data_IF_416628007984
#
_entry.id   IF_416628007984
#
_cell.length_a   1.000
_cell.length_b   1.000
_cell.length_c   1.000
_cell.angle_alpha   90.00
_cell.angle_beta   90.00
_cell.angle_gamma   90.00
#
_symmetry.space_group_name_H-M   'P 1'
#
loop_
_entity.id
_entity.type
_entity.pdbx_description
1 polymer ?
#
# COMPACT_ATOMS: atom_id res chain seq x y z
N UNK A 1 29.75 12.49 27.06
CA UNK A 1 29.89 13.29 27.97
C UNK A 1 29.11 14.47 27.50
N UNK A 2 27.49 14.75 27.63
CA UNK A 2 27.27 15.74 28.47
C UNK A 2 27.74 17.32 27.79
N UNK A 3 26.34 17.92 27.43
CA UNK A 3 26.78 19.56 27.84
C UNK A 3 26.25 19.92 26.28
N UNK A 4 24.72 20.27 26.09
CA UNK A 4 24.08 21.70 26.50
C UNK A 4 24.77 23.04 27.15
N UNK A 5 24.45 23.80 25.88
CA UNK A 5 24.86 25.24 25.83
C UNK A 5 23.74 25.85 25.38
N UNK A 6 22.48 26.52 25.75
CA UNK A 6 22.63 27.74 26.42
C UNK A 6 22.78 28.53 25.88
N UNK A 7 22.18 29.54 25.40
CA UNK A 7 22.10 30.86 24.92
C UNK A 7 20.96 31.53 25.80
N UNK A 8 21.35 32.78 26.85
CA UNK A 8 21.57 34.25 27.08
C UNK A 8 20.01 34.94 26.17
N UNK A 9 19.55 35.57 26.47
CA UNK A 9 20.13 37.17 27.58
C UNK A 9 18.84 37.06 28.66
N UNK A 10 19.65 37.67 29.72
CA UNK A 10 19.88 38.86 30.81
C UNK A 10 18.87 40.10 29.87
N UNK A 11 18.48 41.10 30.83
CA UNK A 11 18.47 41.29 32.41
C UNK A 11 18.05 42.55 32.47
N UNK A 12 17.07 43.17 33.33
CA UNK A 12 16.41 44.42 33.60
C UNK A 12 15.15 43.78 34.55
N UNK A 13 14.98 44.38 35.14
CA UNK A 13 16.00 45.88 36.62
C UNK A 13 15.06 45.08 38.01
N UNK A 14 15.94 44.68 38.75
CA UNK A 14 15.69 45.21 40.02
C UNK A 14 14.37 44.79 41.11
N UNK A 15 14.51 44.34 42.22
CA UNK A 15 15.02 43.87 43.46
C UNK A 15 13.97 44.88 44.24
N UNK A 16 12.80 44.62 45.36
CA UNK A 16 13.13 44.71 46.64
C UNK A 16 11.50 44.11 46.95
N UNK A 17 11.96 43.82 48.13
CA UNK A 17 11.43 43.91 49.85
C UNK A 17 12.17 44.11 50.53
N UNK A 18 11.54 44.12 51.90
CA UNK A 18 10.36 44.75 52.29
C UNK A 18 10.00 46.02 53.29
N UNK A 19 8.97 46.67 53.14
CA UNK A 19 8.91 47.41 54.36
C UNK A 19 7.80 47.21 55.05
N UNK A 20 7.65 47.11 56.59
CA UNK A 20 6.84 46.99 57.24
C UNK A 20 6.51 48.13 58.23
N UNK A 21 5.98 49.18 57.15
CA UNK A 21 5.26 50.53 58.20
C UNK A 21 3.70 49.74 59.27
N UNK A 22 3.49 49.91 60.24
CA UNK A 22 2.68 49.85 61.57
C UNK A 22 2.26 51.41 61.50
N UNK A 23 1.22 51.97 60.18
CA UNK A 23 0.53 53.61 60.90
C UNK A 23 -1.08 53.13 60.78
N UNK A 24 -1.62 52.71 62.13
CA UNK A 24 -3.23 53.80 62.16
C UNK A 24 -4.25 52.63 61.56
N UNK A 25 -5.19 52.13 61.81
CA UNK A 25 -6.73 52.17 61.81
C UNK A 25 -7.17 52.99 60.95
N UNK A 26 -7.31 53.40 59.80
CA UNK A 26 -8.34 54.37 59.29
C UNK A 26 -9.27 52.92 58.23
N UNK A 27 -10.67 53.07 58.32
CA UNK A 27 -11.31 52.25 58.14
C UNK A 27 -11.16 52.02 56.00
N UNK A 28 -11.12 51.56 55.50
CA UNK A 28 -10.99 51.48 54.05
C UNK A 28 -11.22 49.73 53.59
N UNK A 29 -12.12 49.17 53.98
CA UNK A 29 -12.79 47.56 54.14
C UNK A 29 -13.73 47.05 52.71
N UNK A 30 -13.41 47.89 51.24
CA UNK A 30 -14.19 47.62 50.33
C UNK A 30 -13.03 47.84 49.08
N UNK A 31 -12.43 48.81 48.77
CA UNK A 31 -11.43 49.53 48.00
C UNK A 31 -10.00 48.37 47.40
N UNK A 32 -9.73 47.80 48.83
CA UNK A 32 -8.47 46.59 48.68
C UNK A 32 -8.85 45.21 48.16
N UNK A 33 -10.43 44.47 48.52
CA UNK A 33 -10.88 43.59 48.07
C UNK A 33 -11.36 43.65 47.12
N UNK A 34 -11.73 44.97 46.70
CA UNK A 34 -12.22 44.78 44.54
C UNK A 34 -11.10 44.96 43.99
N UNK A 35 -9.61 45.58 44.26
CA UNK A 35 -8.62 45.47 43.63
C UNK A 35 -8.16 44.06 43.49
N UNK A 36 -8.05 43.08 44.71
CA UNK A 36 -7.06 41.94 44.83
C UNK A 36 -8.20 40.95 43.89
N UNK A 37 -9.55 41.18 44.28
CA UNK A 37 -10.53 40.28 43.32
C UNK A 37 -10.52 40.92 41.26
N UNK A 38 -10.18 42.09 41.12
CA UNK A 38 -9.89 41.95 39.77
C UNK A 38 -8.60 42.11 39.12
N UNK A 39 -7.81 41.96 40.38
CA UNK A 39 -6.43 41.32 39.83
C UNK A 39 -6.85 39.54 39.39
N UNK A 40 -6.82 38.76 40.81
CA UNK A 40 -7.80 37.46 40.58
C UNK A 40 -8.20 37.01 39.77
N UNK A 41 -9.55 37.71 38.76
CA UNK A 41 -10.33 37.28 37.95
C UNK A 41 -9.86 38.15 36.80
N UNK A 42 -8.49 38.90 36.38
CA UNK A 42 -7.92 38.98 35.35
C UNK A 42 -6.60 38.19 35.19
N UNK A 43 -6.40 37.56 35.92
CA UNK A 43 -5.53 36.70 35.98
C UNK A 43 -5.94 35.19 36.13
N UNK A 44 -7.09 34.94 36.38
CA UNK A 44 -7.37 33.64 36.12
C UNK A 44 -8.82 34.17 34.92
N UNK A 45 -8.79 34.73 34.06
CA UNK A 45 -9.51 35.28 32.92
C UNK A 45 -8.51 34.59 31.65
N UNK A 46 -7.31 34.51 31.79
CA UNK A 46 -6.57 33.74 30.42
C UNK A 46 -7.15 32.50 30.55
N UNK A 47 -7.49 32.51 29.31
CA UNK A 47 -8.18 30.76 28.89
C UNK A 47 -6.89 29.63 28.53
N UNK A 48 -6.77 29.10 29.71
CA UNK A 48 -5.36 28.15 29.93
C UNK A 48 -4.64 27.95 27.94
N UNK A 49 -3.69 28.70 27.99
CA UNK A 49 -2.22 29.20 27.13
C UNK A 49 -2.29 27.48 26.72
N UNK A 50 -1.97 27.25 27.88
CA UNK A 50 -1.63 25.63 27.53
C UNK A 50 -2.69 24.43 26.63
N UNK A 51 -3.92 25.04 27.29
CA UNK A 51 -4.99 24.13 26.69
C UNK A 51 -5.65 24.52 25.11
N UNK A 52 -5.30 25.56 25.38
CA UNK A 52 -5.25 26.01 23.62
C UNK A 52 -4.70 25.19 22.73
N UNK A 53 -2.89 25.73 22.85
CA UNK A 53 -2.08 25.09 22.49
C UNK A 53 -1.69 23.68 22.00
N UNK A 54 -2.41 22.69 23.26
CA UNK A 54 -2.52 21.28 23.02
C UNK A 54 -3.99 21.08 21.66
N UNK A 55 -4.87 21.76 21.80
CA UNK A 55 -6.21 21.44 21.03
C UNK A 55 -5.82 21.92 19.96
N UNK A 56 -4.76 22.96 19.79
CA UNK A 56 -4.23 23.47 18.19
C UNK A 56 -3.31 22.36 17.39
N UNK A 57 -2.48 21.61 18.65
CA UNK A 57 -1.56 20.74 18.19
C UNK A 57 -2.50 19.34 17.52
N UNK A 58 -3.68 19.35 18.27
CA UNK A 58 -4.16 17.61 17.98
C UNK A 58 -5.08 18.26 16.81
N UNK A 59 -5.37 19.01 16.31
CA UNK A 59 -5.98 20.05 15.60
C UNK A 59 -5.36 19.82 13.83
N UNK A 60 -4.08 20.39 14.17
CA UNK A 60 -3.07 20.65 12.90
C UNK A 60 -2.69 19.06 12.87
N UNK A 61 -2.09 17.86 13.75
CA UNK A 61 -2.03 17.23 13.65
C UNK A 61 -2.80 15.85 12.76
N UNK A 62 -4.26 16.26 12.98
CA UNK A 62 -5.55 15.66 12.13
C UNK A 62 -5.45 16.33 11.13
N UNK A 63 -5.26 17.70 10.63
CA UNK A 63 -5.30 18.14 9.25
C UNK A 63 -4.17 17.33 8.41
N UNK A 64 -3.14 17.33 9.26
CA UNK A 64 -2.03 16.68 8.51
C UNK A 64 -2.01 15.29 8.26
N UNK A 65 -2.66 14.56 8.76
CA UNK A 65 -2.85 13.07 8.89
C UNK A 65 -3.78 13.25 7.20
N UNK A 66 -5.28 13.70 7.49
CA UNK A 66 -5.97 14.33 6.14
C UNK A 66 -5.43 14.71 4.63
N UNK A 67 -4.18 15.30 4.67
CA UNK A 67 -3.68 15.89 3.53
C UNK A 67 -2.61 14.81 3.29
N UNK A 68 -1.86 14.26 4.12
CA UNK A 68 -1.52 13.06 3.90
C UNK A 68 -2.12 12.09 3.12
N UNK A 69 -3.55 11.76 3.99
CA UNK A 69 -4.19 10.51 3.07
C UNK A 69 -4.44 10.80 1.89
N UNK A 70 -4.87 12.36 1.81
CA UNK A 70 -5.34 12.53 0.59
C UNK A 70 -4.49 12.12 -0.74
N UNK A 71 -3.31 12.93 -0.28
CA UNK A 71 -1.84 13.17 -1.23
C UNK A 71 -2.16 11.52 -1.67
N UNK A 72 -1.47 11.01 -0.91
CA UNK A 72 -1.33 9.27 -0.97
C UNK A 72 -1.99 8.34 -1.71
N UNK A 73 -3.53 8.96 -1.32
CA UNK A 73 -4.40 8.42 -2.56
C UNK A 73 -4.54 8.59 -3.93
N UNK A 74 -4.45 9.77 -4.24
CA UNK A 74 -4.25 10.67 -5.42
C UNK A 74 -3.19 10.00 -5.88
N UNK A 75 -1.81 10.37 -5.22
CA UNK A 75 -0.55 9.41 -5.85
C UNK A 75 -0.44 7.76 -6.47
N UNK A 76 -1.29 7.01 -5.24
CA UNK A 76 -1.82 5.73 -5.29
C UNK A 76 -2.06 5.47 -6.49
N UNK A 77 -3.53 6.21 -6.54
CA UNK A 77 -4.26 6.03 -8.17
C UNK A 77 -3.78 5.83 -9.44
N UNK A 78 -2.63 6.73 -9.04
CA UNK A 78 -1.89 7.60 -10.26
C UNK A 78 -0.06 6.51 -10.46
N UNK A 79 0.33 5.70 -9.00
CA UNK A 79 1.48 4.95 -9.83
C UNK A 79 0.68 3.98 -9.63
N UNK A 80 -0.15 2.87 -9.40
CA UNK A 80 -0.42 2.26 -9.07
C UNK A 80 -0.87 1.00 -10.24
N UNK A 81 -1.71 1.65 -11.84
CA UNK A 81 -1.93 1.47 -12.63
C UNK A 81 -0.44 1.38 -13.61
N UNK A 82 0.56 2.16 -13.53
CA UNK A 82 1.20 1.93 -14.39
C UNK A 82 2.79 1.00 -13.54
N UNK A 83 2.64 0.70 -12.37
CA UNK A 83 3.77 -0.20 -11.84
C UNK A 83 2.94 -1.66 -11.83
N UNK A 84 2.05 -1.99 -12.09
CA UNK A 84 1.28 -3.21 -12.73
C UNK A 84 1.92 -3.50 -13.91
N UNK A 85 1.72 -2.97 -15.10
CA UNK A 85 2.26 -3.17 -16.22
C UNK A 85 3.58 -3.76 -16.14
N UNK A 86 4.60 -2.79 -16.09
CA UNK A 86 6.10 -2.85 -15.75
C UNK A 86 6.22 -4.31 -15.33
N UNK A 87 5.41 -5.10 -13.99
CA UNK A 87 5.92 -6.21 -13.21
C UNK A 87 5.06 -7.20 -14.00
N UNK A 88 4.14 -7.16 -14.79
CA UNK A 88 3.55 -8.00 -15.90
C UNK A 88 4.54 -8.19 -17.10
N UNK A 89 5.10 -7.57 -17.48
CA UNK A 89 6.24 -7.55 -18.58
C UNK A 89 7.60 -8.01 -17.70
N UNK A 90 8.37 -8.17 -16.77
CA UNK A 90 9.12 -8.76 -15.60
C UNK A 90 8.84 -9.89 -15.70
N UNK A 91 7.49 -10.25 -15.73
CA UNK A 91 7.06 -11.73 -14.98
C UNK A 91 7.37 -12.25 -16.02
N UNK A 92 6.60 -11.92 -17.43
CA UNK A 92 6.82 -12.61 -19.01
C UNK A 92 8.28 -12.77 -19.16
N UNK A 93 9.21 -11.97 -18.93
CA UNK A 93 10.42 -11.96 -19.02
C UNK A 93 11.31 -13.41 -18.34
N UNK A 94 10.71 -13.48 -17.32
CA UNK A 94 10.96 -14.46 -16.39
C UNK A 94 10.98 -15.87 -17.28
N UNK A 95 10.27 -15.84 -17.55
CA UNK A 95 9.35 -17.45 -18.37
C UNK A 95 10.21 -17.65 -19.79
N UNK A 96 11.38 -17.03 -20.19
CA UNK A 96 12.40 -16.76 -20.82
C UNK A 96 13.62 -17.45 -20.14
N UNK A 97 13.89 -17.06 -18.91
CA UNK A 97 15.16 -17.50 -18.34
C UNK A 97 15.48 -19.29 -18.25
N UNK A 98 16.70 -19.36 -18.75
CA UNK A 98 16.97 -20.58 -18.16
C UNK A 98 16.45 -21.87 -16.97
N UNK A 99 16.90 -21.21 -15.87
CA UNK A 99 16.70 -21.69 -14.92
C UNK A 99 14.96 -21.87 -14.27
N UNK A 100 14.46 -22.82 -13.93
CA UNK A 100 13.46 -23.40 -13.86
C UNK A 100 12.27 -22.82 -12.82
N UNK A 101 13.61 -22.20 -11.40
CA UNK A 101 12.86 -21.77 -10.40
C UNK A 101 12.07 -20.10 -10.80
N UNK A 102 13.09 -19.30 -11.90
CA UNK A 102 12.66 -18.26 -12.27
C UNK A 102 11.15 -18.36 -13.28
N UNK A 103 11.51 -19.24 -14.05
CA UNK A 103 10.20 -19.41 -14.44
C UNK A 103 8.83 -19.74 -14.36
N UNK A 104 9.14 -20.39 -12.76
CA UNK A 104 7.90 -20.85 -11.81
C UNK A 104 7.62 -19.47 -11.09
N UNK A 105 8.46 -18.78 -10.85
CA UNK A 105 8.04 -17.34 -10.20
C UNK A 105 7.49 -16.32 -11.24
N UNK A 106 7.60 -16.10 -12.42
CA UNK A 106 7.16 -15.30 -13.56
C UNK A 106 5.85 -16.02 -13.81
N UNK A 107 5.46 -17.50 -13.77
CA UNK A 107 4.22 -18.06 -13.73
C UNK A 107 3.05 -17.55 -12.77
N UNK A 108 3.62 -17.97 -11.67
CA UNK A 108 3.49 -17.43 -10.16
C UNK A 108 2.71 -16.34 -10.31
N UNK A 109 3.57 -15.20 -10.54
CA UNK A 109 3.10 -13.79 -10.65
C UNK A 109 2.31 -13.15 -11.69
N UNK A 110 2.15 -14.15 -13.09
CA UNK A 110 1.41 -13.60 -13.78
C UNK A 110 -0.42 -14.45 -13.42
N UNK A 111 -0.58 -15.41 -12.63
CA UNK A 111 -1.71 -15.98 -12.15
C UNK A 111 -1.89 -15.02 -11.28
N UNK A 112 -1.63 -14.16 -9.94
CA UNK A 112 -1.88 -13.06 -9.33
C UNK A 112 -2.05 -12.14 -9.67
N UNK A 113 -1.68 -11.39 -11.13
CA UNK A 113 -1.83 -10.39 -12.05
C UNK A 113 -3.35 -10.46 -12.75
N UNK A 114 -3.56 -11.71 -12.95
CA UNK A 114 -4.71 -12.55 -14.17
C UNK A 114 -6.01 -12.25 -13.28
N UNK A 115 -6.17 -10.98 -12.50
CA UNK A 115 -7.57 -10.53 -11.60
C UNK A 115 -9.19 -10.69 -12.45
N UNK A 116 -8.79 -9.54 -13.05
CA UNK A 116 -9.45 -9.18 -14.25
C UNK A 116 -9.57 -9.23 -15.72
N UNK A 117 -10.14 -9.19 -16.40
CA UNK A 117 -10.39 -9.41 -18.32
C UNK A 117 -9.10 -8.35 -18.66
N UNK A 118 -9.06 -7.25 -18.31
CA UNK A 118 -8.53 -6.18 -18.67
C UNK A 118 -6.82 -6.57 -18.13
N UNK A 119 -6.43 -7.24 -17.02
CA UNK A 119 -5.42 -7.86 -16.78
C UNK A 119 -5.16 -9.14 -17.68
N UNK A 120 -5.91 -9.61 -17.97
CA UNK A 120 -5.43 -10.73 -18.34
C UNK A 120 -5.12 -11.02 -19.84
N UNK A 121 -6.23 -9.75 -20.52
CA UNK A 121 -5.63 -9.51 -21.87
C UNK A 121 -4.36 -8.49 -22.04
N UNK A 122 -3.85 -7.72 -21.40
CA UNK A 122 -2.88 -7.42 -20.82
C UNK A 122 -1.44 -8.27 -20.76
N UNK A 123 -1.50 -9.34 -20.42
CA UNK A 123 -0.72 -11.02 -20.52
C UNK A 123 -0.42 -10.83 -21.44
N UNK A 124 -1.49 -11.46 -22.44
CA UNK A 124 -1.66 -11.75 -23.87
C UNK A 124 -0.39 -10.83 -24.52
N UNK A 125 -1.28 -9.49 -24.12
CA UNK A 125 -0.49 -8.00 -25.46
C UNK A 125 1.02 -8.41 -25.04
N UNK A 126 1.48 -8.41 -24.05
CA UNK A 126 3.15 -8.66 -23.41
C UNK A 126 3.81 -9.37 -23.96
N UNK A 127 2.47 -10.89 -24.89
CA UNK A 127 3.19 -12.27 -25.11
C UNK A 127 3.33 -13.30 -24.47
N UNK A 128 2.78 -13.21 -23.26
CA UNK A 128 2.72 -14.17 -22.06
C UNK A 128 1.96 -15.54 -22.16
N UNK A 129 1.46 -15.34 -23.58
CA UNK A 129 0.52 -16.71 -23.63
C UNK A 129 0.92 -17.42 -24.42
N UNK A 130 2.04 -17.13 -25.45
CA UNK A 130 2.87 -17.53 -25.93
C UNK A 130 3.82 -18.27 -25.07
N UNK A 131 4.72 -17.93 -24.31
CA UNK A 131 5.36 -17.97 -23.34
C UNK A 131 5.22 -19.27 -22.09
N UNK A 132 4.00 -18.72 -22.09
CA UNK A 132 3.56 -19.87 -20.73
C UNK A 132 3.32 -21.11 -21.38
N UNK A 133 2.70 -21.21 -22.95
CA UNK A 133 2.91 -22.35 -23.51
C UNK A 133 3.82 -23.27 -24.01
N UNK A 134 5.22 -22.43 -24.42
CA UNK A 134 6.53 -22.41 -24.48
C UNK A 134 6.72 -23.10 -22.97
N UNK A 135 6.68 -22.57 -22.09
CA UNK A 135 7.37 -23.07 -20.41
C UNK A 135 6.91 -23.94 -20.50
N UNK A 136 5.60 -24.57 -20.87
CA UNK A 136 5.13 -25.61 -20.23
C UNK A 136 5.16 -26.99 -20.97
N UNK A 137 5.23 -26.96 -22.76
CA UNK A 137 5.94 -28.09 -23.55
C UNK A 137 7.74 -28.40 -23.16
N UNK A 138 8.19 -26.84 -22.89
CA UNK A 138 9.54 -27.44 -22.19
C UNK A 138 9.87 -27.88 -21.24
N UNK A 139 9.13 -28.25 -20.04
CA UNK A 139 8.87 -28.36 -18.66
C UNK A 139 9.22 -29.75 -18.37
N UNK A 140 10.39 -30.03 -17.80
CA UNK A 140 10.67 -31.45 -17.46
C UNK A 140 10.37 -31.88 -16.14
N UNK A 141 10.47 -31.39 -15.58
CA UNK A 141 9.55 -31.36 -13.94
C UNK A 141 8.07 -30.80 -13.71
N UNK A 142 7.60 -31.17 -12.51
CA UNK A 142 6.01 -31.47 -12.69
C UNK A 142 5.46 -30.06 -11.62
N UNK A 143 6.66 -29.63 -10.36
CA UNK A 143 6.59 -28.21 -10.27
C UNK A 143 6.42 -26.90 -10.98
N UNK A 144 7.40 -26.98 -12.24
CA UNK A 144 7.41 -25.92 -13.26
C UNK A 144 6.20 -26.29 -14.49
N UNK A 145 5.28 -27.48 -14.95
CA UNK A 145 4.16 -27.90 -15.21
C UNK A 145 2.97 -27.18 -14.39
N UNK A 146 2.84 -27.39 -13.16
CA UNK A 146 1.81 -27.05 -12.30
C UNK A 146 1.93 -25.30 -12.26
N UNK A 147 2.72 -25.14 -11.84
CA UNK A 147 2.82 -23.48 -11.83
C UNK A 147 2.27 -22.81 -13.86
N UNK A 148 2.52 -23.40 -14.88
CA UNK A 148 2.59 -23.10 -16.02
C UNK A 148 1.43 -23.10 -16.29
N UNK A 149 0.51 -24.35 -16.23
CA UNK A 149 -1.28 -24.73 -16.10
C UNK A 149 -1.62 -23.93 -15.28
N UNK A 150 -1.01 -23.46 -14.11
CA UNK A 150 -2.00 -22.70 -13.01
C UNK A 150 -2.33 -21.53 -13.63
N UNK A 151 -1.44 -20.79 -13.80
CA UNK A 151 -1.55 -19.78 -15.06
C UNK A 151 -2.04 -19.50 -16.27
N UNK A 152 -1.79 -20.64 -16.82
CA UNK A 152 -2.85 -20.88 -17.78
C UNK A 152 -4.16 -20.63 -17.84
N UNK A 153 -4.71 -21.71 -16.53
CA UNK A 153 -5.84 -21.35 -16.41
C UNK A 153 -6.50 -20.23 -15.40
N UNK A 154 -5.55 -19.28 -15.14
CA UNK A 154 -6.29 -17.95 -14.59
C UNK A 154 -6.18 -17.16 -15.80
N UNK A 155 -5.35 -17.45 -17.07
CA UNK A 155 -5.78 -16.49 -18.09
C UNK A 155 -7.15 -16.73 -18.55
N UNK A 156 -7.17 -17.96 -19.06
CA UNK A 156 -7.96 -18.95 -19.79
C UNK A 156 -9.67 -18.17 -19.50
N UNK A 157 -9.48 -17.67 -17.79
CA UNK A 157 -10.68 -17.31 -17.74
C UNK A 157 -11.30 -16.24 -18.07
N UNK A 158 -10.88 -14.89 -19.09
CA UNK A 158 -11.39 -14.20 -20.06
C UNK A 158 -11.38 -15.17 -21.38
N UNK A 159 -12.52 -15.22 -22.60
CA UNK A 159 -12.89 -15.15 -23.80
C UNK A 159 -12.20 -15.44 -24.33
N UNK A 160 -11.30 -13.62 -24.66
CA UNK A 160 -10.56 -13.02 -25.61
C UNK A 160 -9.13 -13.95 -25.08
N UNK A 161 -8.94 -14.07 -24.05
CA UNK A 161 -7.67 -14.19 -23.77
C UNK A 161 -7.09 -15.73 -24.03
N UNK A 162 -8.61 -16.85 -23.68
CA UNK A 162 -8.54 -17.89 -24.28
C UNK A 162 -8.51 -18.32 -25.78
N UNK A 163 -9.08 -17.32 -26.74
CA UNK A 163 -8.82 -17.95 -27.77
C UNK A 163 -7.45 -17.10 -28.35
N UNK A 164 -6.31 -16.40 -27.48
CA UNK A 164 -4.91 -15.86 -27.68
C UNK A 164 -4.42 -17.19 -26.88
N UNK A 165 -4.65 -17.97 -26.29
CA UNK A 165 -3.96 -19.18 -26.05
C UNK A 165 -4.23 -20.10 -26.45
N UNK A 166 -5.20 -20.37 -27.15
CA UNK A 166 -5.74 -21.14 -28.12
C UNK A 166 -4.93 -20.97 -29.31
N UNK A 167 -4.85 -20.05 -29.69
CA UNK A 167 -3.69 -19.84 -30.74
C UNK A 167 -2.66 -19.52 -31.11
N UNK A 168 -2.24 -19.79 -29.50
CA UNK A 168 -0.57 -19.92 -28.93
C UNK A 168 -0.06 -22.02 -28.72
N UNK A 169 -1.91 -22.56 -29.43
CA UNK A 169 -1.02 -23.92 -29.63
C UNK A 169 -1.54 -24.48 -28.11
N UNK A 170 -1.93 -23.95 -27.46
CA UNK A 170 -1.97 -24.62 -25.61
C UNK A 170 -2.77 -25.92 -25.89
N UNK A 171 -4.21 -26.41 -26.83
CA UNK A 171 -4.30 -27.39 -26.73
C UNK A 171 -3.53 -28.50 -26.82
N UNK A 172 -2.85 -28.44 -27.82
CA UNK A 172 -2.02 -29.61 -28.27
C UNK A 172 -0.53 -29.95 -27.42
N UNK A 173 0.08 -28.59 -26.72
CA UNK A 173 0.85 -28.65 -25.57
C UNK A 173 0.06 -29.14 -24.52
N UNK A 174 -1.01 -29.18 -23.99
CA UNK A 174 -2.01 -29.92 -22.59
C UNK A 174 -1.98 -31.12 -23.63
N UNK A 175 -2.03 -31.43 -24.09
CA UNK A 175 -2.30 -33.30 -24.92
C UNK A 175 -1.10 -33.31 -24.79
N UNK A 176 -0.35 -33.09 -25.01
CA UNK A 176 1.00 -33.78 -25.05
C UNK A 176 1.79 -33.77 -23.58
N UNK A 177 1.21 -33.09 -22.75
CA UNK A 177 2.15 -32.95 -21.04
C UNK A 177 1.49 -34.26 -20.71
N UNK A 178 2.49 -35.07 -20.08
CA UNK A 178 2.59 -36.25 -19.49
C UNK A 178 1.67 -36.44 -18.71
N UNK A 179 1.10 -37.28 -18.22
CA UNK A 179 0.09 -37.73 -16.96
C UNK A 179 1.16 -37.69 -15.88
N UNK A 180 0.78 -36.60 -14.72
CA UNK A 180 1.54 -36.51 -13.62
C UNK A 180 0.91 -37.07 -12.49
N UNK A 181 1.67 -37.73 -11.30
CA UNK A 181 0.73 -38.23 -9.86
C UNK A 181 0.32 -37.25 -9.22
N UNK A 182 0.84 -35.62 -9.45
CA UNK A 182 0.06 -34.72 -8.74
C UNK A 182 -1.21 -34.20 -9.35
N UNK A 183 -2.27 -34.51 -8.61
CA UNK A 183 -3.80 -34.50 -8.95
C UNK A 183 -3.82 -33.03 -9.59
N UNK A 184 -3.13 -31.83 -8.81
CA UNK A 184 -3.89 -30.58 -9.01
C UNK A 184 -3.32 -30.51 -10.90
N UNK A 185 -1.95 -30.83 -11.43
CA UNK A 185 -2.17 -31.36 -12.71
C UNK A 185 -2.84 -31.47 -13.40
N UNK A 186 -3.48 -32.77 -13.19
CA UNK A 186 -4.32 -33.41 -14.30
C UNK A 186 -6.24 -32.38 -14.22
N UNK A 187 -6.21 -32.39 -13.06
CA UNK A 187 -7.08 -31.21 -12.58
C UNK A 187 -6.84 -29.80 -13.56
N UNK A 188 -6.00 -29.08 -13.72
CA UNK A 188 -5.68 -27.88 -14.43
C UNK A 188 -6.16 -29.03 -15.83
N UNK A 189 -5.19 -29.56 -16.63
CA UNK A 189 -5.64 -30.08 -17.73
C UNK A 189 -6.30 -30.02 -18.07
N UNK A 190 -7.42 -30.81 -17.43
CA UNK A 190 -9.31 -31.24 -17.82
C UNK A 190 -9.66 -29.82 -17.14
N UNK A 191 -9.51 -29.05 -16.76
CA UNK A 191 -10.33 -27.98 -16.82
C UNK A 191 -10.16 -26.96 -17.74
N UNK A 192 -8.88 -27.07 -18.55
CA UNK A 192 -8.21 -26.15 -19.56
C UNK A 192 -8.82 -26.95 -20.65
N UNK A 193 -8.60 -28.33 -20.71
CA UNK A 193 -9.47 -28.70 -22.00
C UNK A 193 -11.17 -28.84 -22.34
N UNK A 194 -11.60 -29.00 -21.19
CA UNK A 194 -12.92 -28.44 -20.66
C UNK A 194 -13.31 -26.71 -21.29
N UNK A 195 -12.69 -25.80 -21.16
CA UNK A 195 -12.57 -24.73 -21.09
C UNK A 195 -12.43 -24.20 -22.43
N UNK A 196 -11.17 -24.85 -23.07
CA UNK A 196 -11.04 -24.47 -24.63
C UNK A 196 -12.56 -25.06 -25.29
N UNK A 197 -13.18 -26.35 -24.96
CA UNK A 197 -14.34 -26.89 -25.91
C UNK A 197 -15.40 -25.84 -25.55
N UNK A 198 -15.81 -25.41 -24.60
CA UNK A 198 -16.57 -24.20 -24.16
C UNK A 198 -16.35 -23.05 -25.15
N UNK A 199 -15.39 -22.39 -25.79
CA UNK A 199 -14.91 -21.55 -26.22
C UNK A 199 -15.13 -21.77 -27.67
N UNK A 200 -14.76 -22.33 -28.26
CA UNK A 200 -15.24 -23.19 -29.89
C UNK A 200 -16.90 -23.31 -29.82
N UNK A 201 -17.33 -23.04 -28.83
CA UNK A 201 -18.89 -23.38 -29.09
C UNK A 201 -19.74 -21.78 -29.32
N UNK A 202 -18.46 -20.66 -29.22
CA UNK A 202 -19.29 -19.33 -29.05
C UNK A 202 -18.72 -18.85 -30.74
#
# INVERSE_FOLDING_TARGET
MRGLVAARFSSYLCRRKPANVRSRQCSSSSYERDFQFLIYTCFSGFPDERAMEEEAERKIGWLFKLIFAGTATVVGYSIFPYLGDNLIQQSVSLLGVKDPLFKRMGASRLTRFATDDERRMKIVEMGGAQKLVEMLGAAKDDPTRKEALNAIVAIARSDEAAGALHSAGAISVIIDTPTSEDAEIEKYKAKLLKRFRDVKEI
#
